data_IF_609423841581
#
_entry.id   IF_609423841581
#
_cell.length_a   1.000
_cell.length_b   1.000
_cell.length_c   1.000
_cell.angle_alpha   90.00
_cell.angle_beta   90.00
_cell.angle_gamma   90.00
#
_symmetry.space_group_name_H-M   'P 1'
#
loop_
_entity.id
_entity.type
_entity.pdbx_description
1 polymer ?
#
# COMPACT_ATOMS: atom_id res chain seq x y z
N UNK A 1 25.96 -14.85 8.96
CA UNK A 1 26.61 -13.32 8.20
C UNK A 1 26.52 -12.53 9.07
N UNK A 2 26.73 -11.40 9.71
CA UNK A 2 26.20 -9.86 10.53
C UNK A 2 26.34 -9.09 9.44
N UNK A 3 25.04 -8.32 9.37
CA UNK A 3 24.89 -7.36 8.88
C UNK A 3 25.53 -5.68 9.57
N UNK A 4 26.34 -5.33 8.57
CA UNK A 4 27.04 -4.04 9.14
C UNK A 4 26.45 -2.73 9.40
N UNK A 5 25.46 -2.66 8.03
CA UNK A 5 25.17 -1.59 8.20
C UNK A 5 23.98 -1.25 8.59
N UNK A 6 23.90 0.21 8.86
CA UNK A 6 22.70 1.12 10.30
C UNK A 6 21.19 1.06 9.13
N UNK A 7 20.97 1.21 8.02
CA UNK A 7 19.66 1.03 7.76
C UNK A 7 20.01 0.46 6.67
N UNK A 8 18.67 -0.48 6.10
CA UNK A 8 18.43 -1.49 5.12
C UNK A 8 16.98 -0.74 4.28
N UNK A 9 17.53 -0.39 3.01
CA UNK A 9 16.32 0.20 1.87
C UNK A 9 16.57 -0.07 0.66
N UNK A 10 15.97 -0.31 -0.09
CA UNK A 10 16.11 -0.93 -1.39
C UNK A 10 15.29 -1.14 -2.59
N UNK A 11 14.58 -1.00 -3.48
CA UNK A 11 14.17 -1.33 -4.85
C UNK A 11 13.67 -2.49 -5.42
N UNK A 12 14.18 -3.59 -4.24
CA UNK A 12 13.82 -4.85 -5.03
C UNK A 12 12.41 -4.68 -4.29
N UNK A 13 11.80 -5.73 -4.69
CA UNK A 13 10.52 -6.54 -4.07
C UNK A 13 10.80 -7.54 -3.16
N UNK A 14 10.22 -7.55 -2.12
CA UNK A 14 10.07 -8.55 -1.01
C UNK A 14 11.38 -8.83 -0.28
N UNK A 15 12.09 -7.93 0.17
CA UNK A 15 13.67 -7.69 0.91
C UNK A 15 13.43 -8.40 1.94
N UNK A 16 12.95 -8.64 2.91
CA UNK A 16 12.59 -9.30 3.40
C UNK A 16 12.02 -11.05 2.87
N UNK A 17 13.26 -12.00 3.46
CA UNK A 17 12.49 -13.60 3.29
C UNK A 17 10.93 -14.01 4.08
N UNK A 18 10.86 -13.04 5.76
CA UNK A 18 10.00 -13.64 5.73
C UNK A 18 9.69 -12.12 6.99
N UNK A 19 8.41 -11.98 7.23
CA UNK A 19 8.15 -10.33 8.22
C UNK A 19 8.99 -10.43 9.41
N UNK A 20 9.27 -11.64 10.04
CA UNK A 20 10.31 -11.59 11.27
C UNK A 20 11.36 -11.25 11.31
N UNK A 21 12.08 -11.12 9.78
CA UNK A 21 13.08 -10.54 9.94
C UNK A 21 13.44 -8.73 9.71
N UNK A 22 11.91 -8.32 9.78
CA UNK A 22 12.31 -7.28 9.78
C UNK A 22 11.94 -6.80 11.62
N UNK A 23 11.31 -7.86 12.62
CA UNK A 23 11.45 -7.74 13.97
C UNK A 23 13.39 -8.07 14.53
N UNK A 24 13.58 -9.12 13.48
CA UNK A 24 15.12 -9.08 13.95
C UNK A 24 16.22 -7.80 13.32
N UNK A 25 15.36 -7.03 12.32
CA UNK A 25 16.59 -5.90 12.06
C UNK A 25 16.35 -5.07 13.18
N UNK A 26 15.15 -4.36 13.63
CA UNK A 26 14.55 -3.70 14.40
C UNK A 26 15.40 -4.08 16.13
N UNK A 27 15.56 -4.92 16.60
CA UNK A 27 15.97 -5.94 17.75
C UNK A 27 17.86 -5.30 17.62
N UNK A 28 18.38 -5.45 16.31
CA UNK A 28 19.54 -5.33 16.05
C UNK A 28 20.31 -4.03 15.84
N UNK A 29 18.86 -3.07 16.28
CA UNK A 29 19.21 -1.43 15.94
C UNK A 29 19.04 -0.78 14.28
N UNK A 30 18.65 -2.10 13.10
CA UNK A 30 19.07 -1.84 12.03
C UNK A 30 17.70 -1.29 11.50
N UNK A 31 17.66 0.25 10.80
CA UNK A 31 16.62 0.84 10.26
C UNK A 31 15.67 -0.06 9.50
N UNK A 32 15.14 -0.98 9.14
CA UNK A 32 14.43 -1.10 7.65
C UNK A 32 13.45 -0.29 7.85
N UNK A 33 13.87 0.62 6.10
CA UNK A 33 12.71 1.11 5.22
C UNK A 33 11.62 0.12 4.08
N UNK A 34 10.73 -0.37 5.02
CA UNK A 34 9.54 -0.89 3.95
C UNK A 34 9.82 -0.45 2.50
N UNK A 35 9.86 -1.99 1.77
CA UNK A 35 9.87 -1.27 0.39
C UNK A 35 8.43 -1.09 -0.36
N UNK A 36 7.37 -1.44 0.18
CA UNK A 36 6.43 -1.51 0.01
C UNK A 36 5.95 0.17 -0.34
N UNK A 37 6.64 1.12 0.16
CA UNK A 37 6.48 2.35 0.63
C UNK A 37 7.41 3.52 -0.69
N UNK A 38 8.60 2.91 -0.83
CA UNK A 38 9.57 3.10 -1.80
C UNK A 38 9.61 2.69 -3.26
N UNK A 39 9.04 1.41 -3.24
CA UNK A 39 8.60 1.37 -4.77
C UNK A 39 7.29 1.55 -5.15
N UNK A 40 6.50 2.63 -4.38
CA UNK A 40 4.91 2.72 -5.13
C UNK A 40 5.00 3.52 -6.07
N UNK A 41 6.29 4.29 -6.43
CA UNK A 41 6.13 5.42 -7.42
C UNK A 41 5.98 5.00 -8.68
N UNK A 42 6.18 4.19 -9.18
CA UNK A 42 5.88 3.17 -10.62
C UNK A 42 4.41 3.03 -10.89
N UNK A 43 3.96 2.54 -9.83
CA UNK A 43 2.55 2.08 -9.46
C UNK A 43 1.39 3.08 -9.65
N UNK A 44 1.85 4.26 -8.82
CA UNK A 44 1.36 5.52 -8.87
C UNK A 44 1.25 5.85 -9.71
N UNK A 45 1.90 6.19 -10.44
CA UNK A 45 2.24 7.36 -12.02
C UNK A 45 1.42 5.84 -13.03
N UNK A 46 1.51 4.97 -12.99
CA UNK A 46 1.62 3.76 -13.76
C UNK A 46 -1.02 3.92 -14.02
N UNK A 47 -1.20 3.77 -12.55
CA UNK A 47 -2.55 3.93 -12.17
C UNK A 47 -3.34 5.56 -12.39
N UNK A 48 -2.58 6.09 -12.37
CA UNK A 48 -2.96 7.91 -12.43
C UNK A 48 -3.08 7.93 -13.92
N UNK A 49 -2.06 7.35 -14.80
CA UNK A 49 -2.08 7.44 -16.53
C UNK A 49 -3.13 6.34 -16.86
N UNK A 50 -3.32 5.31 -15.97
CA UNK A 50 -4.46 4.80 -16.68
C UNK A 50 -5.82 4.94 -16.08
N UNK A 51 -6.14 4.95 -15.31
CA UNK A 51 -7.49 5.45 -14.73
C UNK A 51 -8.25 7.01 -15.44
N UNK A 52 -6.87 8.37 -15.55
CA UNK A 52 -7.65 9.98 -15.38
C UNK A 52 -6.25 10.20 -16.97
N UNK A 53 -5.87 9.29 -17.58
CA UNK A 53 -4.78 9.53 -18.69
C UNK A 53 -3.63 10.82 -18.42
N UNK A 54 -3.58 10.69 -16.70
CA UNK A 54 -2.46 11.92 -16.23
C UNK A 54 -1.29 11.29 -15.92
N UNK A 55 -0.22 11.99 -16.23
CA UNK A 55 1.06 11.80 -16.02
C UNK A 55 1.82 12.72 -14.90
N UNK A 56 1.69 12.20 -14.08
CA UNK A 56 1.95 12.65 -12.75
C UNK A 56 3.77 13.30 -12.97
N UNK A 57 4.49 14.50 -12.69
CA UNK A 57 5.60 14.68 -12.33
C UNK A 57 6.56 13.52 -11.34
N UNK A 58 7.55 13.48 -11.67
CA UNK A 58 8.66 12.09 -11.22
C UNK A 58 8.36 12.92 -9.44
N UNK A 59 8.45 14.44 -9.72
CA UNK A 59 9.53 14.79 -8.79
C UNK A 59 8.05 14.85 -7.72
N UNK A 60 6.81 15.19 -8.09
CA UNK A 60 5.66 15.18 -7.06
C UNK A 60 5.46 13.58 -6.53
N UNK A 61 5.61 12.81 -7.19
CA UNK A 61 5.98 11.43 -6.33
C UNK A 61 6.88 10.93 -5.71
N UNK A 62 7.90 11.63 -5.94
CA UNK A 62 9.36 11.78 -4.97
C UNK A 62 8.91 12.02 -3.67
N UNK A 63 8.56 13.23 -3.55
CA UNK A 63 7.44 13.88 -3.00
C UNK A 63 6.83 13.28 -1.36
N UNK A 64 5.69 12.79 -2.29
CA UNK A 64 5.31 12.04 -1.40
C UNK A 64 5.27 10.74 -0.80
N UNK A 65 5.98 10.15 -1.72
CA UNK A 65 6.58 9.46 -1.23
C UNK A 65 7.48 9.21 0.17
N UNK A 66 8.75 10.77 0.16
CA UNK A 66 9.41 10.98 0.94
C UNK A 66 8.78 11.11 2.23
N UNK A 67 7.65 11.86 2.29
CA UNK A 67 6.80 12.83 3.53
C UNK A 67 5.99 11.34 3.58
N UNK A 68 5.50 10.42 2.71
CA UNK A 68 4.68 9.10 3.36
C UNK A 68 5.88 8.72 4.61
N UNK A 69 6.99 7.90 4.06
CA UNK A 69 8.25 7.36 4.30
C UNK A 69 8.38 7.99 5.65
N UNK A 70 9.13 9.11 6.01
CA UNK A 70 9.32 10.21 6.95
C UNK A 70 8.19 10.26 8.04
N UNK A 71 6.99 10.30 7.83
CA UNK A 71 6.18 9.95 8.79
C UNK A 71 5.84 8.94 9.09
N UNK A 72 6.21 7.46 8.60
CA UNK A 72 5.48 6.07 8.98
C UNK A 72 7.13 6.01 9.93
N UNK A 73 8.16 6.42 9.41
CA UNK A 73 9.58 5.64 10.26
C UNK A 73 9.65 6.71 11.59
N UNK A 74 8.88 7.83 11.49
CA UNK A 74 8.48 8.68 13.13
C UNK A 74 7.76 7.88 13.94
N UNK A 75 7.10 7.89 13.40
CA UNK A 75 5.55 6.99 14.57
C UNK A 75 5.88 5.42 14.07
N UNK A 76 6.99 4.76 14.21
CA UNK A 76 7.81 4.00 14.46
C UNK A 76 8.53 4.13 15.36
N UNK A 77 9.12 5.11 15.03
CA UNK A 77 10.48 5.34 16.41
C UNK A 77 9.48 5.32 17.77
N UNK A 78 8.77 6.71 17.09
CA UNK A 78 7.17 6.78 18.81
C UNK A 78 7.18 5.72 19.46
N UNK A 79 6.34 5.00 18.47
CA UNK A 79 5.95 3.76 19.30
C UNK A 79 6.70 2.58 19.80
N UNK A 80 8.55 3.09 19.34
CA UNK A 80 8.94 1.50 19.46
C UNK A 80 8.60 0.26 18.81
N UNK A 81 8.29 0.25 17.38
CA UNK A 81 7.74 -0.64 17.03
C UNK A 81 8.80 -0.99 15.48
N UNK A 82 8.98 -1.82 15.19
CA UNK A 82 9.35 -2.09 13.35
C UNK A 82 8.57 -1.55 12.71
N UNK A 83 8.99 -0.76 11.67
CA UNK A 83 8.63 -0.15 10.94
C UNK A 83 8.05 -0.77 9.81
N UNK A 84 8.18 -2.35 9.55
CA UNK A 84 7.23 -2.86 8.55
C UNK A 84 6.14 -3.21 9.34
N UNK A 85 6.12 -3.19 10.74
CA UNK A 85 5.03 -3.62 11.47
C UNK A 85 3.74 -2.45 11.03
N UNK A 86 4.20 -1.39 11.40
CA UNK A 86 3.45 0.08 11.78
C UNK A 86 2.93 0.35 10.12
N UNK A 87 3.91 0.11 8.83
CA UNK A 87 3.46 -0.39 7.39
C UNK A 87 2.13 -1.63 7.14
N UNK A 88 2.58 -2.47 7.74
CA UNK A 88 1.47 -3.36 7.31
C UNK A 88 0.06 -3.13 8.25
N UNK A 89 0.16 -2.63 9.31
CA UNK A 89 -1.11 -1.74 10.20
C UNK A 89 -2.06 -1.04 9.18
N UNK A 90 -0.87 0.00 9.22
CA UNK A 90 -1.74 0.96 8.22
C UNK A 90 -2.33 0.90 6.90
N UNK A 91 -1.64 -0.26 6.16
CA UNK A 91 -1.98 -0.82 4.72
C UNK A 91 -3.25 -1.36 5.24
N UNK A 92 -3.56 -2.20 6.37
CA UNK A 92 -4.64 -2.85 6.62
C UNK A 92 -6.03 -2.06 7.14
N UNK A 93 -5.39 -0.83 8.03
CA UNK A 93 -6.87 -0.02 8.24
C UNK A 93 -7.46 0.72 6.93
N UNK A 94 -6.22 1.14 6.32
CA UNK A 94 -6.67 2.21 4.95
C UNK A 94 -7.74 0.87 4.06
N UNK A 95 -6.94 -0.67 3.55
CA UNK A 95 -8.18 -1.52 3.03
C UNK A 95 -9.28 -1.74 3.92
N UNK A 96 -9.30 -1.90 4.95
CA UNK A 96 -10.82 -2.07 5.87
C UNK A 96 -11.44 -1.01 5.42
N UNK A 97 -11.10 0.43 5.62
CA UNK A 97 -11.53 1.84 5.32
C UNK A 97 -12.26 1.25 4.03
N UNK A 98 -11.73 1.01 2.81
CA UNK A 98 -11.73 1.36 1.44
C UNK A 98 -12.98 0.66 0.85
N UNK A 99 -13.23 -0.98 2.03
CA UNK A 99 -13.92 -2.05 1.40
C UNK A 99 -15.21 -1.36 2.22
N UNK A 100 -15.36 -0.71 3.32
CA UNK A 100 -16.58 -0.15 3.80
C UNK A 100 -17.26 0.68 3.14
N UNK A 101 -16.21 1.50 2.77
CA UNK A 101 -16.53 2.60 1.38
C UNK A 101 -17.37 1.86 0.61
N UNK A 102 -16.65 1.01 -0.30
CA UNK A 102 -17.25 0.73 -1.32
C UNK A 102 -18.45 -0.14 -1.26
N UNK A 103 -18.54 -0.91 -0.06
CA UNK A 103 -19.59 -2.03 0.24
C UNK A 103 -21.28 -0.69 0.05
N UNK A 104 -20.59 0.92 1.31
CA UNK A 104 -21.79 2.06 1.19
C UNK A 104 -22.18 2.81 -0.28
N UNK A 105 -21.00 2.19 -1.43
CA UNK A 105 -21.74 2.92 -2.54
C UNK A 105 -22.70 2.41 -3.65
N UNK A 106 -23.40 3.10 -3.24
CA UNK A 106 -24.27 2.79 -4.86
C UNK A 106 -24.20 1.91 -6.15
N UNK A 107 -24.45 1.00 -6.16
CA UNK A 107 -23.94 0.08 -7.15
C UNK A 107 -24.41 0.64 -8.84
N UNK A 108 -23.25 0.16 -9.02
CA UNK A 108 -23.00 1.48 -10.57
C UNK A 108 -24.46 0.74 -11.32
N UNK A 109 -25.10 2.05 -12.32
CA UNK A 109 -26.03 1.71 -12.93
C UNK A 109 -26.31 0.64 -14.06
N UNK A 110 -25.08 0.17 -14.46
CA UNK A 110 -24.90 -1.50 -15.58
C UNK A 110 -25.48 -2.28 -14.68
N UNK A 111 -24.75 -2.87 -13.78
CA UNK A 111 -25.57 -4.10 -12.34
C UNK A 111 -27.33 -3.86 -12.24
N UNK A 112 -27.56 -2.39 -12.36
CA UNK A 112 -29.18 -2.53 -11.97
C UNK A 112 -29.73 -3.03 -13.16
N UNK A 113 -29.54 -2.90 -14.50
CA UNK A 113 -30.01 -2.96 -15.60
C UNK A 113 -29.84 -4.66 -16.05
N UNK A 114 -28.95 -5.11 -15.97
CA UNK A 114 -28.58 -6.81 -15.84
C UNK A 114 -29.34 -7.35 -15.07
N UNK A 115 -29.15 -6.84 -13.62
CA UNK A 115 -30.59 -7.73 -12.75
C UNK A 115 -31.88 -7.38 -12.72
N UNK A 116 -32.49 -6.45 -13.42
CA UNK A 116 -33.81 -6.29 -13.99
C UNK A 116 -34.28 -7.32 -15.28
N UNK A 117 -33.14 -7.68 -15.89
CA UNK A 117 -33.75 -8.62 -17.27
C UNK A 117 -33.93 -10.08 -17.23
N UNK A 118 -33.54 -10.59 -15.62
CA UNK A 118 -33.98 -12.03 -15.35
C UNK A 118 -35.54 -12.61 -15.05
N UNK A 119 -35.98 -11.83 -15.60
CA UNK A 119 -37.44 -11.97 -15.62
C UNK A 119 -38.46 -12.24 -16.78
N UNK A 120 -37.81 -12.86 -17.30
CA UNK A 120 -38.34 -13.49 -18.44
C UNK A 120 -40.03 -14.19 -18.17
N UNK A 121 -41.19 -14.31 -19.40
CA UNK A 121 -42.23 -14.80 -19.39
C UNK A 121 -42.32 -16.26 -18.85
N UNK A 122 -42.61 -17.13 -18.32
CA UNK A 122 -42.65 -18.43 -18.81
C UNK A 122 -43.01 -18.99 -19.99
N UNK A 123 -42.33 -19.66 -20.80
CA UNK A 123 -42.69 -20.33 -21.78
C UNK A 123 -44.02 -22.05 -21.74
N UNK A 124 -45.13 -21.55 -22.37
CA UNK A 124 -46.02 -22.67 -22.34
C UNK A 124 -45.71 -23.74 -23.08
#
# INVERSE_FOLDING_TARGET
ARLSARIVAGGANNLLARSAHGDRLHEAGVLFVPEVLINSGALIRGALFHLFGHREPVAAIEGRIGDRASRLLREALDEGLPPARVAQREARRLLSQRRREAAQAPRPALERSLGAAEGGPPVC
#
